data_IF_208759156023
#
_entry.id   IF_208759156023
#
_cell.length_a   1.000
_cell.length_b   1.000
_cell.length_c   1.000
_cell.angle_alpha   90.00
_cell.angle_beta   90.00
_cell.angle_gamma   90.00
#
_symmetry.space_group_name_H-M   'P 1'
#
loop_
_entity.id
_entity.type
_entity.pdbx_description
1 polymer ?
#
# COMPACT_ATOMS: atom_id res chain seq x y z
N UNK A 1 65.56 -6.03 -17.04
CA UNK A 1 64.83 -4.70 -17.56
C UNK A 1 63.25 -5.15 -17.52
N UNK A 2 62.85 -5.20 -16.27
CA UNK A 2 61.28 -5.80 -15.95
C UNK A 2 60.22 -4.59 -16.60
N UNK A 3 59.58 -5.34 -16.86
CA UNK A 3 58.34 -4.72 -17.52
C UNK A 3 57.28 -4.69 -16.49
N UNK A 4 57.14 -3.37 -15.61
CA UNK A 4 56.26 -3.45 -14.71
C UNK A 4 54.66 -3.30 -14.53
N UNK A 5 53.77 -3.61 -15.53
CA UNK A 5 52.74 -3.38 -15.50
C UNK A 5 51.91 -2.38 -14.72
N UNK A 6 51.29 -1.40 -14.47
CA UNK A 6 50.52 -0.30 -13.78
C UNK A 6 49.50 -1.46 -13.14
N UNK A 7 49.25 -0.99 -11.45
CA UNK A 7 48.03 -1.61 -11.45
C UNK A 7 46.58 -0.66 -11.99
N UNK A 8 45.84 -1.55 -12.47
CA UNK A 8 44.45 -0.88 -12.65
C UNK A 8 43.81 -0.02 -11.56
N UNK A 9 43.07 0.95 -12.16
CA UNK A 9 42.10 1.55 -11.32
C UNK A 9 41.30 0.70 -9.93
N UNK A 10 41.46 1.46 -8.82
CA UNK A 10 40.78 0.86 -8.06
C UNK A 10 39.31 1.56 -7.49
N UNK A 11 38.17 0.28 -8.48
CA UNK A 11 36.82 0.87 -8.39
C UNK A 11 36.32 0.45 -6.77
N UNK A 12 35.84 1.71 -6.02
CA UNK A 12 35.69 2.01 -4.85
C UNK A 12 34.63 0.92 -4.64
N UNK A 13 34.68 0.03 -3.27
CA UNK A 13 33.62 -0.52 -2.89
C UNK A 13 32.64 -0.12 -3.00
N UNK A 14 31.25 -0.80 -3.56
CA UNK A 14 29.68 -1.02 -3.81
C UNK A 14 29.51 -0.39 -2.39
N UNK A 15 28.47 0.79 -2.37
CA UNK A 15 27.46 0.95 -1.60
C UNK A 15 26.11 -0.29 -1.84
N UNK A 16 26.42 -0.83 -0.24
CA UNK A 16 25.44 -2.14 -0.38
C UNK A 16 24.03 -1.43 -0.38
N UNK A 17 23.87 -1.22 -1.69
CA UNK A 17 22.00 -1.14 -1.80
C UNK A 17 21.45 -2.29 -0.76
N UNK A 18 20.25 -1.55 -0.10
CA UNK A 18 19.67 -2.45 0.71
C UNK A 18 18.95 -3.11 -0.11
N UNK A 19 18.83 -5.03 0.50
CA UNK A 19 17.83 -5.88 -0.30
C UNK A 19 16.95 -5.78 -0.77
N UNK A 20 16.61 -5.87 -1.97
CA UNK A 20 15.34 -5.01 -2.93
C UNK A 20 14.39 -6.07 -2.11
N UNK A 21 13.19 -5.27 -1.59
CA UNK A 21 12.10 -6.34 -0.97
C UNK A 21 11.36 -6.57 -2.53
N UNK A 22 10.67 -7.59 -2.14
CA UNK A 22 10.01 -8.41 -2.77
C UNK A 22 8.67 -7.88 -2.64
N UNK A 23 8.16 -7.01 -3.41
CA UNK A 23 6.88 -6.50 -4.27
C UNK A 23 5.57 -7.24 -4.47
N UNK A 24 5.18 -7.34 -4.07
CA UNK A 24 3.67 -7.91 -3.74
C UNK A 24 1.95 -7.17 -3.85
N UNK A 25 1.60 -7.30 -5.07
CA UNK A 25 -0.03 -6.64 -5.31
C UNK A 25 -0.84 -7.40 -4.67
N UNK A 26 -2.00 -6.86 -3.88
CA UNK A 26 -2.90 -7.41 -2.89
C UNK A 26 -4.42 -6.78 -3.22
N UNK A 27 -4.05 -5.93 -4.30
CA UNK A 27 -5.19 -5.31 -4.66
C UNK A 27 -5.55 -5.68 -6.02
N UNK A 28 -7.04 -5.73 -6.39
CA UNK A 28 -7.93 -6.48 -6.98
C UNK A 28 -7.24 -6.04 -8.89
N UNK A 29 -6.12 -4.47 -9.09
CA UNK A 29 -5.71 -4.24 -10.38
C UNK A 29 -4.60 -4.22 -10.18
N UNK A 30 -4.14 -4.13 -11.47
CA UNK A 30 -2.41 -3.93 -11.41
C UNK A 30 -1.85 -2.27 -11.43
N UNK A 31 -1.12 -2.21 -10.57
CA UNK A 31 -0.29 -1.08 -9.97
C UNK A 31 0.78 -0.83 -10.74
N UNK A 32 0.42 0.48 -11.19
CA UNK A 32 1.86 0.94 -12.35
C UNK A 32 2.89 2.44 -11.00
N UNK A 33 4.06 1.78 -10.66
CA UNK A 33 4.66 3.05 -10.97
C UNK A 33 5.52 3.77 -11.01
N UNK A 34 5.59 4.85 -11.69
CA UNK A 34 5.64 6.10 -12.30
C UNK A 34 7.08 6.52 -12.05
N UNK A 35 7.64 6.53 -12.66
CA UNK A 35 9.38 6.86 -12.47
C UNK A 35 9.82 7.89 -13.50
N UNK A 36 10.72 9.16 -13.00
CA UNK A 36 11.17 9.41 -13.80
C UNK A 36 11.32 9.40 -15.40
N UNK A 37 11.93 8.30 -15.49
CA UNK A 37 12.08 7.65 -17.32
C UNK A 37 12.18 6.14 -16.94
N UNK A 38 10.83 5.62 -16.39
CA UNK A 38 11.02 3.80 -16.24
C UNK A 38 8.83 4.03 -15.54
N UNK A 39 8.87 3.01 -15.95
CA UNK A 39 7.40 2.28 -15.22
C UNK A 39 7.07 0.84 -14.90
N UNK A 40 6.93 0.57 -13.86
CA UNK A 40 7.20 -0.72 -13.22
C UNK A 40 5.68 -1.08 -13.18
N UNK A 41 5.12 -2.21 -14.03
CA UNK A 41 3.53 -2.51 -13.39
C UNK A 41 4.17 -3.71 -12.40
N UNK A 42 2.67 -3.66 -11.92
CA UNK A 42 2.63 -4.99 -10.87
C UNK A 42 1.74 -5.57 -10.41
N UNK A 43 1.51 -6.91 -11.24
CA UNK A 43 0.20 -7.32 -11.25
C UNK A 43 -0.35 -7.91 -10.09
N UNK A 44 -1.46 -8.34 -9.85
CA UNK A 44 -2.31 -8.69 -8.91
C UNK A 44 -1.60 -10.05 -8.37
N UNK A 45 -1.51 -10.51 -6.92
CA UNK A 45 -0.37 -11.52 -6.71
C UNK A 45 -0.89 -12.21 -5.50
N UNK A 46 -2.02 -12.46 -5.97
CA UNK A 46 -2.66 -13.58 -4.77
C UNK A 46 -4.08 -12.58 -4.30
N UNK A 47 -4.99 -13.34 -3.60
CA UNK A 47 -6.44 -12.83 -3.29
C UNK A 47 -6.23 -11.63 -2.83
N UNK A 48 -7.02 -10.39 -2.96
CA UNK A 48 -7.26 -9.24 -2.50
C UNK A 48 -7.47 -9.11 -1.21
N UNK A 49 -6.56 -8.15 -0.51
CA UNK A 49 -6.90 -8.23 0.88
C UNK A 49 -8.19 -7.06 0.91
N UNK A 50 -8.78 -7.57 2.10
CA UNK A 50 -10.27 -7.13 1.68
C UNK A 50 -10.19 -6.49 3.29
N UNK A 51 -11.16 -5.33 3.48
CA UNK A 51 -11.79 -5.15 4.46
C UNK A 51 -13.54 -4.83 4.42
N UNK A 52 -13.54 -5.44 5.43
CA UNK A 52 -15.33 -6.06 5.37
C UNK A 52 -15.93 -5.36 6.94
N UNK A 53 -16.59 -4.69 6.41
CA UNK A 53 -17.60 -3.99 8.00
C UNK A 53 -18.58 -5.48 7.85
N UNK A 54 -18.70 -5.44 9.55
CA UNK A 54 -20.30 -5.97 10.03
C UNK A 54 -21.65 -5.51 9.11
N UNK A 55 -22.31 -6.13 9.33
CA UNK A 55 -23.83 -5.56 8.78
C UNK A 55 -24.10 -4.71 9.25
N UNK A 56 -25.26 -3.38 8.97
CA UNK A 56 -25.76 -2.54 10.02
C UNK A 56 -26.65 -3.02 10.56
N UNK A 57 -26.86 -2.41 11.80
CA UNK A 57 -27.86 -2.79 12.90
C UNK A 57 -28.94 -2.01 13.10
N UNK A 58 -30.05 -1.63 13.16
CA UNK A 58 -31.20 -1.05 13.64
C UNK A 58 -30.59 -0.08 14.85
N UNK A 59 -31.33 1.21 14.88
CA UNK A 59 -30.77 1.73 16.06
C UNK A 59 -31.96 2.82 16.33
N UNK A 60 -32.90 2.34 16.40
CA UNK A 60 -34.25 3.06 16.26
C UNK A 60 -34.80 3.96 15.20
N UNK A 61 -35.67 5.31 15.61
CA UNK A 61 -35.78 5.71 14.52
C UNK A 61 -35.82 7.49 14.89
N UNK A 62 -35.46 8.64 14.84
CA UNK A 62 -35.48 9.65 15.08
C UNK A 62 -36.58 10.86 14.29
N UNK A 63 -36.85 11.56 14.58
CA UNK A 63 -38.43 12.44 14.08
C UNK A 63 -37.21 13.93 13.44
N UNK A 64 -37.41 14.16 12.39
CA UNK A 64 -36.55 15.70 12.20
C UNK A 64 -37.56 16.37 11.02
N UNK A 65 -38.51 17.29 11.56
CA UNK A 65 -39.51 18.06 11.30
C UNK A 65 -40.87 16.93 11.81
N UNK A 66 -41.42 17.14 10.32
CA UNK A 66 -42.29 15.55 9.98
C UNK A 66 -42.27 14.54 9.62
N UNK A 67 -41.22 14.40 9.57
CA UNK A 67 -40.47 12.72 8.70
C UNK A 67 -39.81 12.19 10.16
N UNK A 68 -40.28 10.85 10.26
CA UNK A 68 -39.66 9.64 11.11
C UNK A 68 -38.62 9.06 9.92
N UNK A 69 -37.06 8.74 10.54
CA UNK A 69 -36.10 8.23 9.91
C UNK A 69 -35.24 7.06 10.75
N UNK A 70 -35.71 6.01 10.10
CA UNK A 70 -34.70 4.93 10.81
C UNK A 70 -33.42 5.91 10.88
N UNK A 71 -32.88 5.40 12.25
CA UNK A 71 -31.10 5.26 12.55
C UNK A 71 -30.92 4.04 12.26
N UNK A 72 -29.59 3.67 11.94
CA UNK A 72 -28.36 2.35 11.81
C UNK A 72 -27.40 2.83 12.74
N UNK A 73 -27.09 1.88 13.66
CA UNK A 73 -25.72 1.53 13.50
C UNK A 73 -24.95 0.36 12.61
N UNK A 74 -23.68 1.52 12.42
CA UNK A 74 -22.84 1.08 11.40
C UNK A 74 -21.45 0.45 12.21
N UNK A 75 -21.00 -0.68 11.25
CA UNK A 75 -19.59 -1.37 12.27
C UNK A 75 -18.63 -0.25 12.24
N UNK A 76 -18.59 0.09 13.46
CA UNK A 76 -17.24 0.64 13.43
C UNK A 76 -15.83 0.66 13.67
N UNK A 77 -15.71 -0.91 13.33
CA UNK A 77 -14.32 -1.40 13.56
C UNK A 77 -14.56 -2.32 12.48
N UNK A 78 -13.67 -2.12 11.12
CA UNK A 78 -13.63 -2.64 10.16
C UNK A 78 -12.90 -4.05 10.31
N UNK A 79 -13.09 -5.79 10.09
CA UNK A 79 -12.39 -6.84 9.76
C UNK A 79 -11.68 -6.69 8.56
N UNK A 80 -10.47 -7.11 8.60
CA UNK A 80 -9.59 -7.06 7.43
C UNK A 80 -9.80 -8.57 7.29
N UNK A 81 -10.02 -9.58 6.00
CA UNK A 81 -9.70 -10.68 5.74
C UNK A 81 -8.44 -11.16 4.24
N UNK A 82 -8.01 -11.80 3.99
CA UNK A 82 -7.29 -12.32 3.28
C UNK A 82 -6.19 -11.45 3.13
N UNK A 83 -5.52 -10.84 3.86
CA UNK A 83 -4.18 -10.19 4.47
C UNK A 83 -3.32 -11.65 4.84
N UNK A 84 -2.00 -11.62 4.17
CA UNK A 84 -0.63 -12.51 4.60
C UNK A 84 -0.31 -12.16 6.13
N UNK A 85 0.12 -12.82 6.65
CA UNK A 85 1.49 -12.25 8.13
C UNK A 85 2.73 -11.65 7.25
N UNK A 86 2.94 -10.94 8.07
CA UNK A 86 3.96 -10.56 8.06
C UNK A 86 5.77 -11.46 7.05
N UNK A 87 6.15 -10.97 6.32
CA UNK A 87 7.25 -11.33 5.86
C UNK A 87 8.77 -10.80 5.46
N UNK A 88 9.19 -11.02 6.28
CA UNK A 88 10.71 -10.43 6.04
C UNK A 88 11.41 -10.12 4.83
N UNK A 89 11.93 -9.04 4.67
CA UNK A 89 11.68 -8.23 2.92
C UNK A 89 10.58 -8.67 2.07
N UNK A 90 9.15 -8.82 2.06
CA UNK A 90 8.31 -8.72 1.29
C UNK A 90 7.37 -7.20 1.87
N UNK A 91 7.19 -6.66 0.37
CA UNK A 91 6.50 -5.55 0.55
C UNK A 91 4.82 -5.90 0.15
N UNK A 92 4.49 -5.23 0.65
CA UNK A 92 2.23 -5.87 0.68
C UNK A 92 2.21 -4.52 0.06
N UNK A 93 1.53 -4.54 -1.31
CA UNK A 93 0.36 -3.23 -1.99
C UNK A 93 -0.74 -3.79 -1.64
N UNK A 94 -1.56 -2.75 -0.67
CA UNK A 94 -2.97 -3.32 -0.24
C UNK A 94 -3.67 -1.78 -0.78
N UNK A 95 -4.94 -2.04 -0.20
CA UNK A 95 -5.82 -0.94 -0.52
C UNK A 95 -5.56 -0.18 0.67
N UNK A 96 -5.49 1.34 0.61
CA UNK A 96 -5.26 2.45 1.92
C UNK A 96 -6.08 2.25 2.85
N UNK A 97 -7.16 1.84 3.16
CA UNK A 97 -8.04 1.64 4.73
C UNK A 97 -7.43 0.39 4.99
N UNK A 98 -6.91 -0.77 4.23
CA UNK A 98 -6.83 -1.91 5.03
C UNK A 98 -5.09 -1.56 5.23
N UNK A 99 -4.45 -0.82 5.20
CA UNK A 99 -2.87 -0.34 5.72
C UNK A 99 -3.65 0.19 6.75
N UNK A 100 -4.52 1.85 6.80
CA UNK A 100 -4.45 2.39 7.94
C UNK A 100 -4.89 1.42 8.98
N UNK A 101 -6.14 0.51 8.71
CA UNK A 101 -6.34 -0.25 9.82
C UNK A 101 -5.26 -1.04 10.79
N UNK A 102 -4.05 -1.43 9.97
CA UNK A 102 -2.69 -1.96 10.61
C UNK A 102 -1.58 -1.35 10.79
N UNK A 103 -2.07 0.16 11.60
CA UNK A 103 -0.96 1.17 10.94
C UNK A 103 0.68 0.37 12.27
N UNK A 104 0.23 -0.72 12.65
CA UNK A 104 1.72 -0.96 13.61
C UNK A 104 2.22 -2.47 12.84
N UNK A 105 1.96 -2.40 10.88
CA UNK A 105 2.70 -3.18 9.87
C UNK A 105 3.49 -2.26 9.32
N UNK A 106 4.47 -2.57 9.47
CA UNK A 106 5.90 -1.77 8.55
C UNK A 106 5.53 -2.20 6.96
N UNK A 107 4.81 -3.57 6.84
CA UNK A 107 5.25 -4.54 5.54
C UNK A 107 3.84 -3.70 4.41
N UNK A 108 3.19 -2.78 5.28
CA UNK A 108 1.89 -2.38 4.30
C UNK A 108 2.51 -1.31 3.53
N UNK A 109 1.66 -1.47 2.24
CA UNK A 109 1.94 0.12 1.60
C UNK A 109 0.72 0.51 0.81
N UNK A 110 0.40 1.47 0.04
CA UNK A 110 -0.64 1.58 -0.59
C UNK A 110 -0.32 2.54 -1.48
N UNK A 111 -0.93 2.66 -2.89
CA UNK A 111 -0.16 3.56 -3.85
C UNK A 111 -0.91 4.75 -3.65
N UNK A 112 0.44 5.79 -3.76
CA UNK A 112 0.18 6.90 -3.12
C UNK A 112 0.92 8.37 -4.70
N UNK A 113 0.22 9.38 -4.44
CA UNK A 113 0.63 10.61 -5.67
C UNK A 113 -0.09 9.43 -7.10
N UNK A 114 -1.23 9.49 -6.83
CA UNK A 114 -1.68 8.83 -8.06
C UNK A 114 -1.83 9.75 -8.98
N UNK A 115 -1.33 9.35 -10.97
CA UNK A 115 -1.83 10.11 -11.63
C UNK A 115 -2.80 9.48 -12.23
N UNK A 116 -3.90 10.85 -12.87
CA UNK A 116 -4.80 10.03 -13.59
C UNK A 116 -4.10 10.92 -15.57
N UNK A 117 -5.14 10.45 -16.17
CA UNK A 117 -4.93 11.28 -17.64
C UNK A 117 -6.18 11.84 -17.48
N UNK A 118 -6.24 12.49 -18.65
CA UNK A 118 -7.46 13.67 -19.18
C UNK A 118 -9.02 13.45 -19.00
N UNK A 119 -8.82 11.99 -19.06
CA UNK A 119 -10.62 11.54 -19.09
C UNK A 119 -10.69 10.94 -17.22
N UNK A 120 -9.37 11.46 -15.89
CA UNK A 120 -9.80 11.29 -15.03
C UNK A 120 -9.54 9.50 -14.67
N UNK A 121 -9.07 8.92 -15.52
CA UNK A 121 -8.28 7.47 -14.94
C UNK A 121 -7.23 7.24 -14.82
N UNK A 122 -7.41 6.25 -13.78
CA UNK A 122 -5.85 6.15 -13.05
C UNK A 122 -5.42 5.30 -13.60
N UNK A 123 -3.83 5.88 -14.34
CA UNK A 123 -2.80 5.27 -15.04
C UNK A 123 -1.29 4.82 -14.16
N UNK A 124 -1.38 5.16 -12.97
CA UNK A 124 -0.54 5.08 -11.95
C UNK A 124 -0.25 5.55 -10.78
N UNK A 125 0.78 5.59 -10.23
CA UNK A 125 1.33 6.26 -9.05
C UNK A 125 2.85 6.69 -9.31
N UNK A 126 2.91 7.98 -8.17
CA UNK A 126 4.62 8.28 -8.15
C UNK A 126 5.05 8.23 -7.13
N UNK A 127 4.44 7.50 -6.21
CA UNK A 127 4.51 6.89 -4.42
C UNK A 127 4.01 5.92 -3.88
N UNK A 128 4.97 5.56 -2.81
CA UNK A 128 3.81 4.39 -2.04
C UNK A 128 4.05 5.51 -0.68
N UNK A 129 2.41 5.21 -0.22
CA UNK A 129 2.96 5.60 1.68
C UNK A 129 2.35 4.36 2.01
N UNK A 130 2.96 4.80 3.40
CA UNK A 130 2.45 3.91 4.87
C UNK A 130 1.71 4.80 6.15
N UNK A 131 1.04 4.48 6.34
CA UNK A 131 0.55 5.04 8.51
C UNK A 131 1.48 5.15 8.83
N UNK A 132 1.66 6.35 9.29
CA UNK A 132 2.63 6.58 10.40
C UNK A 132 1.94 5.78 11.59
N UNK A 133 3.14 5.77 12.29
CA UNK A 133 2.79 4.76 13.53
C UNK A 133 2.22 5.75 14.37
N UNK A 134 1.02 5.89 15.45
CA UNK A 134 0.70 6.59 16.39
C UNK A 134 1.65 6.89 17.21
N UNK A 135 2.15 8.18 17.30
CA UNK A 135 3.49 8.29 18.78
C UNK A 135 3.15 8.12 19.75
N UNK A 136 3.78 6.93 19.97
CA UNK A 136 4.01 6.49 21.36
C UNK A 136 4.10 7.10 22.34
N UNK A 137 4.22 8.39 23.03
CA UNK A 137 4.33 9.30 24.19
C UNK A 137 4.48 8.59 25.73
#
# INVERSE_FOLDING_TARGET
MDDATPPGPTIPAGTTQPPTPTVRNLTPHAVHLLGPDTVVELPPAGPPARLVLAPDQPDGEIRVGDLTVPLVRTAATPTVTGLPDPESGVLLIVARPVAEAFPHRDDLAYPHQVVRDEHGVIIGCRALGRPTHPFVS
#
